data_IF_920893132572
#
_entry.id   IF_920893132572
#
_cell.length_a   1.000
_cell.length_b   1.000
_cell.length_c   1.000
_cell.angle_alpha   90.00
_cell.angle_beta   90.00
_cell.angle_gamma   90.00
#
_symmetry.space_group_name_H-M   'P 1'
#
loop_
_entity.id
_entity.type
_entity.pdbx_description
1 polymer ?
#
# COMPACT_ATOMS: atom_id res chain seq x y z
N UNK A 1 21.10 -12.71 27.24
CA UNK A 1 21.26 -12.63 25.71
C UNK A 1 19.52 -11.74 25.68
N UNK A 2 19.40 -10.83 25.15
CA UNK A 2 18.17 -9.84 24.96
C UNK A 2 17.52 -10.61 23.99
N UNK A 3 15.63 -10.33 24.29
CA UNK A 3 15.25 -11.46 23.25
C UNK A 3 15.20 -10.76 21.67
N UNK A 4 14.89 -11.37 20.89
CA UNK A 4 15.13 -10.82 19.98
C UNK A 4 13.94 -10.14 19.64
N UNK A 5 14.36 -8.52 18.63
CA UNK A 5 13.20 -7.72 18.20
C UNK A 5 12.05 -8.53 17.13
N UNK A 6 10.73 -8.50 17.40
CA UNK A 6 10.22 -8.98 16.48
C UNK A 6 8.87 -8.05 15.99
N UNK A 7 9.11 -7.76 14.94
CA UNK A 7 8.44 -7.03 14.21
C UNK A 7 7.55 -7.86 12.78
N UNK A 8 5.86 -7.22 13.25
CA UNK A 8 5.38 -7.67 11.84
C UNK A 8 4.89 -6.28 10.72
N UNK A 9 5.55 -7.07 9.76
CA UNK A 9 5.39 -6.08 8.40
C UNK A 9 4.11 -7.03 7.56
N UNK A 10 3.70 -5.99 7.13
CA UNK A 10 2.58 -6.41 6.38
C UNK A 10 2.28 -4.92 5.29
N UNK A 11 2.17 -5.37 3.65
CA UNK A 11 2.32 -4.74 2.77
C UNK A 11 0.59 -5.33 2.10
N UNK A 12 -0.08 -4.34 2.21
CA UNK A 12 -1.70 -4.80 1.77
C UNK A 12 -1.96 -3.95 0.03
N UNK A 13 -1.04 -4.89 -0.86
CA UNK A 13 -2.13 -4.34 -2.05
C UNK A 13 -3.25 -4.69 -2.90
N UNK A 14 -3.48 -4.69 -3.76
CA UNK A 14 -4.54 -4.42 -4.54
C UNK A 14 -4.56 -6.21 -4.96
N UNK A 15 -3.84 -6.94 -5.30
CA UNK A 15 -4.14 -8.62 -5.84
C UNK A 15 -3.49 -9.30 -4.45
N UNK A 16 -2.87 -8.95 -3.72
CA UNK A 16 -1.92 -9.43 -2.73
C UNK A 16 -1.88 -8.98 -1.15
N UNK A 17 -2.00 -9.18 -0.05
CA UNK A 17 -0.84 -8.90 0.99
C UNK A 17 -0.02 -9.75 1.12
N UNK A 18 1.14 -9.03 1.40
CA UNK A 18 2.34 -9.91 1.67
C UNK A 18 2.72 -9.39 3.29
N UNK A 19 2.90 -10.76 3.91
CA UNK A 19 3.46 -10.63 5.88
C UNK A 19 4.43 -11.31 5.65
N UNK A 20 5.37 -10.46 6.61
CA UNK A 20 6.96 -11.08 7.34
C UNK A 20 6.67 -10.31 8.62
N UNK A 21 6.93 -11.75 9.51
CA UNK A 21 7.31 -11.88 10.89
C UNK A 21 8.77 -11.76 10.55
N UNK A 22 8.95 -10.27 11.28
CA UNK A 22 10.53 -10.96 11.14
C UNK A 22 10.64 -10.78 12.77
N UNK A 23 12.77 -11.44 12.61
CA UNK A 23 12.82 -11.87 13.61
C UNK A 23 14.66 -11.41 13.80
N UNK A 24 14.77 -10.65 14.49
CA UNK A 24 16.32 -10.10 14.69
C UNK A 24 17.06 -10.85 14.60
N UNK A 25 18.23 -11.35 14.60
CA UNK A 25 19.05 -12.27 14.42
C UNK A 25 19.08 -13.73 13.27
N UNK A 26 17.97 -13.48 12.66
CA UNK A 26 17.64 -14.42 12.01
C UNK A 26 17.44 -13.47 10.47
N UNK A 27 18.74 -14.23 9.16
CA UNK A 27 18.01 -13.80 7.66
C UNK A 27 16.64 -13.70 7.74
N UNK A 28 16.31 -13.05 6.45
CA UNK A 28 15.00 -12.47 6.19
C UNK A 28 14.56 -13.86 5.67
N UNK A 29 15.06 -14.45 5.00
CA UNK A 29 15.05 -15.81 4.33
C UNK A 29 14.51 -16.93 5.44
N UNK A 30 14.64 -16.70 6.59
CA UNK A 30 14.43 -17.56 7.44
C UNK A 30 13.43 -17.00 8.86
N UNK A 31 12.87 -16.51 8.21
CA UNK A 31 11.16 -15.62 8.67
C UNK A 31 10.10 -16.19 8.53
N UNK A 32 9.23 -15.81 9.39
CA UNK A 32 7.87 -16.56 8.79
C UNK A 32 7.71 -15.20 7.44
N UNK A 33 7.17 -16.46 6.69
CA UNK A 33 6.43 -15.56 5.31
C UNK A 33 5.38 -15.88 5.07
N UNK A 34 4.06 -14.90 4.57
CA UNK A 34 2.70 -15.72 3.88
C UNK A 34 2.71 -14.28 2.78
N UNK A 35 2.49 -15.24 1.52
CA UNK A 35 1.57 -14.04 0.62
C UNK A 35 -0.08 -14.49 0.58
N UNK A 36 -0.75 -13.79 0.70
CA UNK A 36 -2.14 -14.07 0.47
C UNK A 36 -3.00 -13.22 -0.13
N UNK A 37 -3.83 -13.43 -0.84
CA UNK A 37 -4.87 -13.03 -1.29
C UNK A 37 -4.89 -11.33 -0.89
N UNK A 38 -5.10 -10.10 -1.12
CA UNK A 38 -5.52 -8.89 -0.84
C UNK A 38 -6.83 -8.97 0.21
N UNK A 39 -6.90 -8.03 1.26
CA UNK A 39 -8.64 -8.12 1.79
C UNK A 39 -9.65 -7.57 0.57
N UNK A 40 -9.35 -6.71 -0.49
CA UNK A 40 -10.32 -6.47 -1.23
C UNK A 40 -11.18 -7.55 -1.73
N UNK A 41 -9.81 -8.45 -2.75
CA UNK A 41 -10.40 -9.82 -3.26
C UNK A 41 -10.70 -10.84 -2.20
N UNK A 42 -10.83 -10.53 -0.98
CA UNK A 42 -11.11 -11.67 -0.33
C UNK A 42 -12.51 -11.33 -0.25
N UNK A 43 -12.96 -10.48 -0.03
CA UNK A 43 -14.31 -9.70 -0.08
C UNK A 43 -15.33 -9.64 -1.14
N UNK A 44 -14.29 -9.16 -2.62
CA UNK A 44 -14.70 -9.57 -3.73
C UNK A 44 -15.39 -10.71 -3.68
N UNK A 45 -14.95 -12.03 -3.78
CA UNK A 45 -15.14 -13.05 -3.77
C UNK A 45 -16.11 -13.78 -3.02
N UNK A 46 -16.61 -13.08 -1.61
CA UNK A 46 -17.31 -13.71 -0.58
C UNK A 46 -18.65 -12.74 -1.53
N UNK A 47 -18.32 -11.68 -1.90
CA UNK A 47 -20.12 -10.89 -2.32
C UNK A 47 -20.14 -11.29 -3.48
N UNK A 48 -19.23 -11.94 -4.50
CA UNK A 48 -19.72 -12.80 -5.47
C UNK A 48 -20.62 -14.05 -5.65
N UNK A 49 -20.03 -14.59 -4.17
CA UNK A 49 -20.48 -15.60 -3.72
C UNK A 49 -22.14 -15.85 -3.23
N UNK A 50 -22.38 -14.30 -2.85
CA UNK A 50 -23.30 -14.43 -1.93
C UNK A 50 -24.49 -13.47 -3.45
N UNK A 51 -24.13 -13.42 -4.28
CA UNK A 51 -24.59 -12.58 -5.14
C UNK A 51 -25.33 -13.76 -6.33
N UNK A 52 -24.21 -15.04 -6.34
CA UNK A 52 -24.62 -15.98 -7.13
C UNK A 52 -25.80 -17.28 -6.15
N UNK A 53 -25.98 -17.05 -4.79
CA UNK A 53 -26.93 -17.33 -4.21
C UNK A 53 -28.13 -16.62 -3.68
N UNK A 54 -28.06 -15.68 -3.94
CA UNK A 54 -29.77 -14.37 -3.75
C UNK A 54 -29.70 -14.10 -2.59
N UNK A 55 -28.02 -14.02 -1.76
CA UNK A 55 -27.74 -13.28 -0.82
C UNK A 55 -27.80 -11.77 -0.35
N UNK A 56 -28.86 -11.29 0.54
CA UNK A 56 -28.63 -9.77 0.94
C UNK A 56 -27.11 -9.31 1.65
N UNK A 57 -26.50 -8.27 1.64
CA UNK A 57 -25.35 -8.09 2.21
C UNK A 57 -25.45 -7.01 3.36
N UNK A 58 -24.71 -7.17 4.19
CA UNK A 58 -24.64 -6.38 5.44
C UNK A 58 -23.10 -6.25 5.90
N UNK A 59 -23.02 -4.77 4.98
CA UNK A 59 -21.22 -4.54 5.24
C UNK A 59 -20.85 -3.85 6.41
N UNK A 60 -19.81 -3.79 7.68
CA UNK A 60 -19.80 -2.99 8.15
C UNK A 60 -18.24 -3.00 8.55
N UNK A 61 -17.62 -2.76 9.53
CA UNK A 61 -16.52 -2.46 10.00
C UNK A 61 -16.10 -0.82 9.75
N UNK A 62 -14.64 -1.01 8.48
CA UNK A 62 -14.03 0.69 8.38
C UNK A 62 -13.68 0.78 6.96
N UNK A 63 -13.35 1.57 6.76
CA UNK A 63 -13.03 2.46 5.32
C UNK A 63 -11.63 1.43 5.03
N UNK A 64 -11.62 0.80 3.56
CA UNK A 64 -10.99 -0.30 3.40
C UNK A 64 -10.40 0.09 1.54
N UNK A 65 -9.25 -0.52 1.00
CA UNK A 65 -8.97 -0.45 -0.19
C UNK A 65 -10.59 -0.77 -1.10
N UNK A 66 -11.41 -0.08 -2.00
CA UNK A 66 -11.87 -0.75 -2.93
C UNK A 66 -11.26 -1.47 -3.75
N UNK A 67 -11.48 -1.17 -5.47
CA UNK A 67 -11.61 -1.54 -6.43
C UNK A 67 -12.25 -2.94 -6.45
N UNK A 68 -11.83 -4.69 -6.91
CA UNK A 68 -12.35 -5.67 -6.47
C UNK A 68 -13.83 -5.38 -5.68
N UNK A 69 -13.76 -5.24 -4.43
CA UNK A 69 -14.80 -5.22 -3.81
C UNK A 69 -15.75 -4.33 -4.07
N UNK A 70 -15.29 -3.27 -4.48
CA UNK A 70 -16.35 -2.15 -4.96
C UNK A 70 -16.97 -2.64 -5.64
N UNK A 71 -16.80 -3.16 -6.98
CA UNK A 71 -17.06 -3.35 -8.28
C UNK A 71 -17.92 -4.71 -8.18
N UNK A 72 -17.10 -5.63 -7.21
CA UNK A 72 -18.43 -7.00 -6.81
C UNK A 72 -19.89 -6.42 -5.83
N UNK A 73 -19.58 -5.44 -4.76
CA UNK A 73 -20.72 -4.82 -4.48
C UNK A 73 -21.61 -4.15 -5.25
N UNK A 74 -21.57 -3.26 -6.31
CA UNK A 74 -21.82 -2.56 -7.18
C UNK A 74 -22.45 -3.69 -8.21
N UNK A 75 -22.14 -4.54 -8.55
CA UNK A 75 -22.70 -5.73 -9.70
C UNK A 75 -23.74 -6.61 -8.53
N UNK A 76 -23.25 -6.75 -7.49
CA UNK A 76 -24.52 -7.30 -6.38
C UNK A 76 -25.55 -5.77 -6.48
N UNK A 77 -25.49 -4.77 -6.13
CA UNK A 77 -26.93 -3.86 -6.12
C UNK A 77 -27.64 -4.18 -7.40
N UNK A 78 -26.74 -3.82 -8.80
CA UNK A 78 -26.90 -3.68 -10.22
C UNK A 78 -28.09 -5.18 -10.39
N UNK A 79 -27.77 -6.02 -9.73
CA UNK A 79 -28.40 -7.81 -10.00
C UNK A 79 -30.30 -7.54 -9.11
N UNK A 80 -30.39 -6.87 -8.39
CA UNK A 80 -31.14 -6.51 -7.55
C UNK A 80 -31.30 -7.21 -6.22
N UNK A 81 -30.17 -7.24 -5.77
CA UNK A 81 -29.72 -7.59 -4.39
C UNK A 81 -29.51 -6.41 -3.07
N UNK A 82 -29.92 -6.50 -2.18
CA UNK A 82 -30.10 -5.42 -1.05
C UNK A 82 -28.29 -5.37 -0.70
N UNK A 83 -27.77 -4.32 -0.28
CA UNK A 83 -26.74 -4.15 0.21
C UNK A 83 -26.90 -3.37 1.19
N UNK A 84 -27.24 -3.59 2.37
CA UNK A 84 -26.62 -2.42 4.04
C UNK A 84 -25.54 -1.94 4.25
N UNK A 85 -25.23 -0.94 4.63
CA UNK A 85 -23.69 -0.69 4.96
C UNK A 85 -23.25 0.39 6.23
N UNK A 86 -22.89 0.16 6.90
CA UNK A 86 -22.80 1.29 7.84
C UNK A 86 -21.96 2.27 7.29
N UNK A 87 -21.50 3.90 7.85
CA UNK A 87 -21.01 5.15 6.96
C UNK A 87 -19.80 4.71 6.99
N UNK A 88 -18.76 4.01 8.45
CA UNK A 88 -17.56 3.84 8.48
C UNK A 88 -17.16 2.99 6.81
N UNK A 89 -17.71 2.08 6.67
CA UNK A 89 -17.78 0.85 5.88
C UNK A 89 -17.97 1.47 4.46
N UNK A 90 -19.31 2.32 4.07
CA UNK A 90 -19.59 2.65 3.25
C UNK A 90 -18.24 3.56 2.29
N UNK A 91 -17.69 4.56 3.57
CA UNK A 91 -16.67 5.24 2.75
C UNK A 91 -15.74 4.29 1.67
N UNK A 92 -15.66 3.42 1.95
CA UNK A 92 -14.90 2.32 0.93
C UNK A 92 -15.11 2.30 -0.48
N UNK A 93 -16.69 2.95 -1.04
CA UNK A 93 -17.06 2.73 -2.24
C UNK A 93 -17.08 4.03 -2.48
N UNK A 94 -17.73 5.17 -2.10
CA UNK A 94 -17.05 6.63 -1.93
C UNK A 94 -17.22 7.43 -0.85
N UNK A 95 -15.70 8.58 -0.93
CA UNK A 95 -15.88 9.35 0.51
C UNK A 95 -17.65 10.23 0.82
N UNK A 96 -18.11 10.69 -0.41
CA UNK A 96 -19.44 11.09 -0.09
C UNK A 96 -20.51 10.13 -0.13
N UNK A 97 -20.98 9.59 1.24
CA UNK A 97 -21.71 8.78 1.49
C UNK A 97 -23.15 9.21 0.64
N UNK A 98 -23.65 10.05 -0.12
CA UNK A 98 -24.89 10.51 -1.20
C UNK A 98 -24.20 10.06 -2.55
N UNK A 99 -23.27 9.40 -2.60
CA UNK A 99 -22.75 8.68 -4.24
C UNK A 99 -22.89 6.86 -3.44
N UNK A 100 -22.48 6.81 -2.60
CA UNK A 100 -22.91 5.67 -1.98
C UNK A 100 -24.16 5.15 -2.54
N UNK A 101 -25.28 5.75 -1.26
CA UNK A 101 -26.72 5.76 -2.08
C UNK A 101 -27.02 6.14 -3.19
N UNK A 102 -26.62 6.42 -4.45
CA UNK A 102 -26.81 6.28 -5.39
C UNK A 102 -26.75 5.11 -6.13
N UNK A 103 -25.36 4.21 -5.76
CA UNK A 103 -25.15 2.85 -5.81
C UNK A 103 -26.13 1.95 -5.50
N UNK A 104 -27.38 2.14 -4.70
CA UNK A 104 -28.55 1.35 -4.37
C UNK A 104 -27.61 0.97 -3.33
N UNK A 105 -26.75 1.63 -2.43
CA UNK A 105 -26.87 0.98 -1.55
C UNK A 105 -27.68 1.97 0.11
N UNK A 106 -28.02 0.73 1.41
CA UNK A 106 -28.51 1.39 2.17
C UNK A 106 -27.92 2.12 3.12
N UNK A 107 -27.54 3.01 3.54
CA UNK A 107 -27.12 3.83 4.79
C UNK A 107 -27.53 3.20 5.75
N UNK A 108 -27.02 2.46 7.15
CA UNK A 108 -27.34 2.30 8.06
C UNK A 108 -26.85 2.66 9.40
N UNK A 109 -27.46 3.16 10.63
CA UNK A 109 -26.49 3.32 11.72
C UNK A 109 -26.10 1.88 12.22
N UNK A 110 -24.66 1.64 12.83
CA UNK A 110 -24.50 0.66 14.07
C UNK A 110 -24.87 -0.33 14.72
N UNK A 111 -25.91 0.69 15.48
CA UNK A 111 -26.97 0.01 16.53
C UNK A 111 -27.98 -0.82 15.92
N UNK A 112 -28.41 -0.24 14.33
CA UNK A 112 -28.78 -1.36 13.26
C UNK A 112 -28.25 -2.61 12.91
N UNK A 113 -27.05 -2.31 12.12
CA UNK A 113 -26.37 -3.29 11.57
C UNK A 113 -26.14 -4.41 12.94
N UNK A 114 -25.89 -3.86 14.37
CA UNK A 114 -25.89 -5.32 15.41
C UNK A 114 -27.10 -5.97 15.00
N UNK A 115 -27.94 -5.28 15.21
CA UNK A 115 -28.65 -6.01 14.95
C UNK A 115 -29.53 -7.35 13.96
N UNK A 116 -29.21 -6.57 12.78
CA UNK A 116 -28.88 -7.35 11.93
C UNK A 116 -27.67 -8.24 11.56
N UNK A 117 -26.79 -8.49 12.17
CA UNK A 117 -25.82 -9.11 12.17
C UNK A 117 -26.19 -10.86 12.26
N UNK A 118 -27.29 -10.94 13.42
CA UNK A 118 -27.67 -11.47 13.69
C UNK A 118 -28.98 -12.62 12.28
N UNK A 119 -28.78 -11.58 11.58
CA UNK A 119 -29.84 -12.50 10.78
C UNK A 119 -29.37 -13.73 9.54
N UNK A 120 -29.70 -14.59 9.46
CA UNK A 120 -28.88 -16.24 8.98
C UNK A 120 -28.83 -15.54 7.16
N UNK A 121 -29.83 -14.76 6.93
CA UNK A 121 -30.68 -14.60 5.50
C UNK A 121 -29.42 -13.51 5.14
N UNK A 122 -28.60 -12.71 6.05
CA UNK A 122 -27.85 -12.20 5.37
C UNK A 122 -26.11 -12.27 5.33
N UNK A 123 -25.56 -12.10 4.42
CA UNK A 123 -24.17 -12.21 4.45
C UNK A 123 -23.47 -11.01 5.39
N UNK A 124 -22.89 -11.01 6.42
CA UNK A 124 -22.60 -10.44 7.08
C UNK A 124 -21.00 -10.22 6.74
N UNK A 125 -19.83 -9.23 6.25
CA UNK A 125 -18.41 -9.13 6.17
C UNK A 125 -18.36 -7.70 6.24
N UNK A 126 -17.63 -8.03 7.44
CA UNK A 126 -16.52 -6.88 7.94
C UNK A 126 -15.46 -6.51 7.17
N UNK A 127 -15.26 -4.63 6.93
CA UNK A 127 -14.58 -4.47 5.71
C UNK A 127 -13.49 -4.26 7.03
N UNK A 128 -12.25 -4.61 5.94
CA UNK A 128 -10.98 -4.35 6.95
C UNK A 128 -9.98 -4.03 5.96
N UNK A 129 -8.56 -3.52 5.54
CA UNK A 129 -7.34 -4.06 5.32
C UNK A 129 -6.57 -4.67 5.98
N UNK A 130 -6.57 -4.59 7.29
CA UNK A 130 -5.88 -5.59 8.05
C UNK A 130 -6.86 -6.78 9.44
N UNK A 131 -6.60 -7.77 8.53
CA UNK A 131 -7.50 -8.94 9.29
C UNK A 131 -6.89 -9.35 10.77
N UNK A 132 -6.34 -8.98 11.81
CA UNK A 132 -6.01 -9.07 12.80
C UNK A 132 -5.98 -11.05 13.26
N UNK A 133 -7.10 -11.02 13.00
CA UNK A 133 -7.72 -12.59 13.82
C UNK A 133 -7.77 -13.56 12.51
N UNK A 134 -7.55 -13.53 11.29
CA UNK A 134 -6.79 -13.93 10.53
C UNK A 134 -5.29 -14.24 10.32
N UNK A 135 -4.70 -13.26 10.45
CA UNK A 135 -3.29 -13.22 10.70
C UNK A 135 -2.48 -14.06 11.99
N UNK A 136 -3.28 -13.81 12.99
CA UNK A 136 -3.24 -14.34 14.73
C UNK A 136 -3.29 -15.74 14.39
N UNK A 137 -4.69 -16.26 13.80
CA UNK A 137 -5.03 -17.17 13.27
C UNK A 137 -3.95 -18.17 12.79
N UNK A 138 -3.03 -17.62 11.31
CA UNK A 138 -2.69 -18.48 10.74
C UNK A 138 -1.12 -19.02 11.05
N UNK A 139 -0.64 -17.70 11.77
CA UNK A 139 0.76 -17.72 12.83
C UNK A 139 0.16 -19.04 14.03
N UNK A 140 -0.40 -18.86 15.02
CA UNK A 140 -0.97 -20.17 15.48
C UNK A 140 -1.13 -21.86 14.98
N UNK A 141 -1.98 -21.32 13.64
CA UNK A 141 -1.83 -22.76 12.82
C UNK A 141 -0.60 -23.62 12.88
N UNK A 142 0.53 -22.66 13.19
CA UNK A 142 2.11 -23.13 12.43
C UNK A 142 2.69 -23.30 13.74
N UNK A 143 2.14 -23.37 14.80
CA UNK A 143 2.90 -23.10 16.15
C UNK A 143 3.57 -22.11 16.06
N UNK A 144 3.35 -20.52 14.95
CA UNK A 144 4.19 -19.22 15.67
C UNK A 144 3.47 -18.41 16.63
N UNK A 145 4.21 -18.01 17.55
CA UNK A 145 4.18 -17.16 18.59
C UNK A 145 3.67 -15.88 17.57
N UNK A 146 2.49 -15.36 17.89
CA UNK A 146 2.07 -13.79 17.23
C UNK A 146 2.11 -12.88 17.89
N UNK A 147 2.59 -12.79 18.87
CA UNK A 147 3.87 -11.55 19.90
C UNK A 147 4.39 -10.84 19.20
N UNK A 148 4.55 -9.61 19.31
CA UNK A 148 5.43 -8.67 18.37
C UNK A 148 5.78 -7.21 18.90
N UNK A 149 7.12 -6.60 18.86
CA UNK A 149 7.45 -5.93 19.59
C UNK A 149 6.95 -4.07 18.80
N UNK A 150 6.92 -4.52 17.58
CA UNK A 150 5.97 -3.19 16.97
C UNK A 150 5.72 -3.93 15.46
N UNK A 151 4.62 -3.15 14.77
CA UNK A 151 3.92 -3.20 13.95
C UNK A 151 4.64 -2.02 12.70
N UNK A 152 4.79 -3.02 11.45
CA UNK A 152 4.55 -1.58 10.23
C UNK A 152 3.78 -2.37 8.59
N UNK A 153 3.10 -1.18 8.44
CA UNK A 153 1.94 -1.75 7.63
C UNK A 153 1.65 -0.49 6.30
N UNK A 154 2.00 -1.62 5.03
CA UNK A 154 2.00 -0.13 4.25
C UNK A 154 0.45 -0.81 3.12
N UNK A 155 -0.72 0.53 3.01
CA UNK A 155 -1.60 0.49 1.82
C UNK A 155 -1.53 1.26 1.05
N UNK A 156 -2.04 1.73 -0.26
CA UNK A 156 -2.28 2.84 -0.74
C UNK A 156 -3.68 3.54 -0.06
N UNK A 157 -3.00 4.68 0.00
CA UNK A 157 -4.27 6.15 0.57
C UNK A 157 -4.15 7.22 -0.21
N UNK A 158 -5.51 7.46 -1.15
CA UNK A 158 -5.45 8.35 -1.85
C UNK A 158 -5.44 9.76 -1.25
N UNK A 159 -5.80 9.58 0.10
CA UNK A 159 -6.38 10.62 0.99
C UNK A 159 -8.49 10.82 0.35
N UNK A 160 -8.88 11.62 1.55
CA UNK A 160 -10.55 11.93 1.54
C UNK A 160 -10.69 13.40 0.90
N UNK A 161 -10.25 13.83 -0.47
CA UNK A 161 -10.30 14.83 -1.12
C UNK A 161 -11.73 15.67 -0.83
N UNK A 162 -11.73 17.38 -0.55
CA UNK A 162 -12.42 17.48 -0.42
C UNK A 162 -13.74 17.36 -1.54
N UNK A 163 -14.55 17.82 -1.31
CA UNK A 163 -15.77 17.98 -2.11
C UNK A 163 -15.72 18.88 -3.66
N UNK A 164 -15.73 18.56 -4.69
CA UNK A 164 -15.21 18.94 -6.07
C UNK A 164 -14.21 19.09 -6.13
N UNK A 165 -13.16 18.46 -5.25
CA UNK A 165 -11.70 18.61 -6.00
C UNK A 165 -11.46 16.56 -6.20
N UNK A 166 -10.57 16.93 -6.90
CA UNK A 166 -9.97 15.74 -7.94
C UNK A 166 -9.34 15.07 -7.10
N UNK A 167 -9.97 13.08 -6.44
CA UNK A 167 -8.95 12.33 -5.81
C UNK A 167 -7.45 12.30 -6.21
N UNK A 168 -7.77 12.48 -7.67
CA UNK A 168 -6.40 11.86 -8.43
C UNK A 168 -5.32 13.43 -7.78
N UNK A 169 -5.78 14.68 -8.66
CA UNK A 169 -4.94 15.83 -8.03
C UNK A 169 -4.50 16.28 -6.55
N UNK A 170 -5.44 15.69 -5.84
CA UNK A 170 -5.35 15.78 -3.84
C UNK A 170 -4.32 14.60 -3.82
N UNK A 171 -4.47 13.61 -3.85
CA UNK A 171 -3.42 12.65 -4.05
C UNK A 171 -2.07 13.22 -4.40
N UNK A 172 -1.57 13.41 -5.73
CA UNK A 172 -0.53 14.49 -6.27
C UNK A 172 -0.15 15.08 -5.45
N UNK A 173 -1.15 15.88 -5.38
CA UNK A 173 -0.30 17.13 -4.17
C UNK A 173 0.02 16.71 -2.94
N UNK A 174 -0.80 15.91 -2.31
CA UNK A 174 0.17 15.24 -0.88
C UNK A 174 1.04 14.82 -1.26
N UNK A 175 1.30 14.07 -2.29
CA UNK A 175 2.91 13.73 -2.83
C UNK A 175 3.82 14.79 -2.87
N UNK A 176 3.12 15.52 -3.67
CA UNK A 176 4.52 17.00 -3.71
C UNK A 176 4.73 17.74 -2.73
N UNK A 177 3.84 17.86 -1.67
CA UNK A 177 3.91 18.37 -0.44
C UNK A 177 5.12 17.88 0.61
N UNK A 178 5.00 16.23 0.50
CA UNK A 178 5.74 14.92 1.21
C UNK A 178 7.35 15.24 0.50
N UNK A 179 7.58 15.14 -0.54
CA UNK A 179 8.65 15.54 -1.32
C UNK A 179 9.40 16.90 -1.01
N UNK A 180 8.55 17.75 -1.38
CA UNK A 180 8.92 19.16 -1.18
C UNK A 180 9.40 19.75 0.43
N UNK A 181 9.33 19.16 1.18
CA UNK A 181 9.08 19.18 2.83
C UNK A 181 10.89 17.71 2.87
N UNK A 182 10.45 16.58 2.62
CA UNK A 182 11.23 15.62 2.89
C UNK A 182 11.74 14.80 1.22
N UNK A 183 12.55 15.09 0.85
CA UNK A 183 12.60 14.65 -0.28
C UNK A 183 13.40 13.22 -0.39
N UNK A 184 12.79 12.16 0.46
CA UNK A 184 13.14 10.55 0.67
C UNK A 184 12.20 9.90 0.83
N UNK A 185 12.29 8.69 0.47
CA UNK A 185 10.99 7.50 0.06
C UNK A 185 11.04 7.26 1.63
N UNK A 186 11.30 7.08 2.53
CA UNK A 186 10.82 6.87 3.84
C UNK A 186 9.88 8.34 4.17
N UNK A 187 9.79 9.33 3.29
CA UNK A 187 9.22 9.92 3.97
C UNK A 187 7.57 10.65 4.03
N UNK A 188 7.19 9.32 3.09
CA UNK A 188 5.42 8.35 3.10
C UNK A 188 5.48 7.36 4.26
N UNK A 189 6.11 7.59 4.99
CA UNK A 189 5.86 6.81 6.56
C UNK A 189 5.59 7.63 7.90
N UNK A 190 4.87 6.97 8.65
CA UNK A 190 4.18 8.04 9.10
C UNK A 190 3.91 7.27 10.78
N UNK A 191 4.27 7.09 11.87
CA UNK A 191 4.11 6.97 13.47
C UNK A 191 2.40 6.75 13.37
N UNK A 192 1.89 5.69 14.24
CA UNK A 192 0.44 5.92 14.04
C UNK A 192 -0.48 7.62 14.74
N UNK A 193 0.61 7.60 15.18
CA UNK A 193 0.23 9.81 16.28
C UNK A 193 0.02 10.80 15.28
N UNK A 194 0.93 10.48 14.23
CA UNK A 194 1.41 11.43 13.49
C UNK A 194 0.72 11.33 11.56
N UNK A 195 -0.08 10.32 11.85
CA UNK A 195 -0.75 10.17 10.46
C UNK A 195 -1.80 10.94 10.23
N UNK A 196 -1.47 12.13 8.99
CA UNK A 196 -1.96 13.43 7.96
C UNK A 196 -3.77 12.63 8.16
N UNK A 197 -4.81 13.65 8.57
CA UNK A 197 -6.30 13.52 8.76
C UNK A 197 -6.81 13.36 7.79
N UNK A 198 -6.47 13.65 6.61
CA UNK A 198 -6.40 13.17 5.25
C UNK A 198 -6.13 12.03 4.82
N UNK A 199 -5.35 10.94 5.75
CA UNK A 199 -5.19 9.69 5.46
C UNK A 199 -6.53 8.99 5.91
N UNK A 200 -7.08 8.77 5.83
CA UNK A 200 -8.08 8.06 6.24
C UNK A 200 -8.41 6.53 6.02
N UNK A 201 -7.75 6.00 5.31
CA UNK A 201 -7.75 4.44 5.39
C UNK A 201 -6.25 4.13 6.20
N UNK A 202 -5.45 4.79 6.34
CA UNK A 202 -3.85 4.57 6.90
C UNK A 202 -4.73 4.78 8.35
N UNK A 203 -5.64 5.39 8.48
CA UNK A 203 -6.04 5.57 10.09
C UNK A 203 -6.90 4.80 10.29
N UNK A 204 -7.87 3.91 9.54
CA UNK A 204 -8.81 2.61 9.76
C UNK A 204 -8.15 1.48 9.91
N UNK A 205 -6.94 1.39 9.16
CA UNK A 205 -5.95 0.39 9.52
C UNK A 205 -5.26 0.83 10.97
N UNK A 206 -4.87 2.03 11.21
CA UNK A 206 -4.72 1.87 12.65
C UNK A 206 -5.42 1.94 13.89
N UNK A 207 -6.45 1.75 13.51
CA UNK A 207 -7.54 1.49 14.50
C UNK A 207 -7.96 -0.15 14.57
N UNK A 208 -7.63 -0.87 13.66
CA UNK A 208 -7.40 -1.77 13.40
C UNK A 208 -6.57 -2.68 14.26
N UNK A 209 -5.84 -2.56 14.16
CA UNK A 209 -4.27 -3.02 14.51
C UNK A 209 -4.19 -2.97 16.40
N UNK A 210 -4.84 -2.21 16.79
CA UNK A 210 -5.50 -2.63 18.26
C UNK A 210 -5.65 -3.68 18.65
N UNK A 211 -6.83 -4.69 17.73
CA UNK A 211 -7.20 -5.98 18.10
C UNK A 211 -5.55 -6.84 17.73
N UNK A 212 -5.40 -6.15 17.02
CA UNK A 212 -4.09 -7.65 16.97
C UNK A 212 -3.18 -7.86 17.98
N UNK A 213 -3.10 -6.53 18.64
CA UNK A 213 -2.07 -6.48 19.88
C UNK A 213 -2.92 -7.12 20.96
N UNK A 214 -4.19 -6.93 21.22
CA UNK A 214 -5.06 -7.72 22.30
C UNK A 214 -4.45 -9.10 21.77
N UNK A 215 -5.04 -9.55 20.66
CA UNK A 215 -5.14 -10.97 20.63
C UNK A 215 -3.60 -11.66 20.17
N UNK A 216 -2.65 -11.06 20.35
CA UNK A 216 -1.44 -11.62 20.12
C UNK A 216 -0.79 -11.31 21.72
N UNK A 217 -1.04 -10.83 22.38
CA UNK A 217 -0.76 -10.64 23.66
C UNK A 217 0.70 -9.89 23.77
N UNK A 218 0.56 -8.92 22.95
CA UNK A 218 1.96 -7.79 22.76
C UNK A 218 1.37 -6.50 23.65
N UNK A 219 2.58 -5.47 24.15
CA UNK A 219 2.04 -4.70 24.56
C UNK A 219 1.32 -3.40 23.66
N UNK A 220 0.01 -3.46 24.24
CA UNK A 220 -0.61 -1.73 23.80
C UNK A 220 -0.06 -1.09 23.21
N UNK A 221 1.19 -0.57 24.06
CA UNK A 221 2.14 0.57 23.12
C UNK A 221 3.47 -0.11 22.11
N UNK A 222 3.26 -0.73 21.63
CA UNK A 222 3.58 -1.54 20.57
C UNK A 222 3.93 -0.03 19.57
N UNK A 223 5.50 0.49 18.83
CA UNK A 223 5.09 1.19 17.82
C UNK A 223 4.35 0.63 16.66
N UNK A 224 3.88 1.72 16.15
CA UNK A 224 2.99 0.86 15.13
C UNK A 224 3.57 2.25 13.74
N UNK A 225 3.96 1.66 12.57
CA UNK A 225 4.41 2.51 11.41
C UNK A 225 3.36 2.10 9.95
N UNK A 226 2.65 3.34 9.61
CA UNK A 226 1.90 3.04 7.95
C UNK A 226 2.68 3.98 7.48
N UNK A 227 2.63 3.07 6.02
CA UNK A 227 3.32 3.68 4.65
C UNK A 227 2.40 3.62 3.67
N UNK A 228 2.67 4.73 2.69
CA UNK A 228 2.42 4.38 0.88
C UNK A 228 2.87 3.22 0.46
N UNK A 229 2.08 2.08 -0.10
CA UNK A 229 2.50 0.85 -0.63
C UNK A 229 3.28 1.26 -1.57
N UNK A 230 3.11 2.12 -2.23
CA UNK A 230 4.11 2.21 -3.50
C UNK A 230 5.48 2.89 -2.99
N UNK A 231 5.46 3.67 -2.48
CA UNK A 231 6.70 4.07 -1.42
C UNK A 231 7.14 3.30 -0.63
N UNK A 232 6.48 2.26 0.14
CA UNK A 232 7.47 0.90 0.72
C UNK A 232 7.64 0.42 -0.33
N UNK A 233 6.87 0.01 -1.44
CA UNK A 233 7.91 -1.09 -2.71
C UNK A 233 9.12 -0.48 -3.22
N UNK A 234 9.03 0.97 -3.35
CA UNK A 234 10.20 1.73 -3.76
C UNK A 234 11.66 1.56 -2.81
N UNK A 235 10.93 2.04 -1.23
CA UNK A 235 11.97 1.79 -0.26
C UNK A 235 12.65 0.51 -0.43
N UNK A 236 11.70 -0.75 -0.29
CA UNK A 236 12.56 -2.03 -0.26
C UNK A 236 13.06 -2.63 -1.57
N UNK A 237 12.77 -2.09 -2.93
CA UNK A 237 13.99 -2.39 -4.04
C UNK A 237 15.35 -1.43 -3.85
N UNK A 238 15.38 -0.49 -2.75
CA UNK A 238 16.67 0.35 -2.42
C UNK A 238 17.82 -0.87 -1.70
N UNK A 239 17.01 -1.86 -1.05
CA UNK A 239 17.91 -2.80 0.04
C UNK A 239 18.28 -3.94 -1.02
N UNK A 240 18.04 -3.60 -2.16
CA UNK A 240 19.30 -4.72 -3.33
C UNK A 240 20.50 -4.40 -3.70
N UNK A 241 21.14 -4.80 -3.26
CA UNK A 241 22.62 -4.07 -3.32
C UNK A 241 23.36 -3.88 -4.31
N UNK A 242 22.88 -3.94 -6.12
CA UNK A 242 22.90 -3.23 -7.10
C UNK A 242 22.16 -2.12 -6.97
N UNK A 243 21.54 -1.66 -6.38
CA UNK A 243 20.17 -0.87 -6.24
C UNK A 243 20.85 1.06 -6.03
N UNK A 244 21.22 -0.14 -4.40
CA UNK A 244 21.59 0.76 -3.69
C UNK A 244 23.34 1.68 -3.42
N UNK A 245 24.15 0.65 -4.41
CA UNK A 245 25.14 1.39 -5.04
C UNK A 245 25.30 2.48 -6.12
N UNK A 246 23.76 2.17 -6.55
CA UNK A 246 23.77 3.73 -7.58
C UNK A 246 23.28 4.94 -7.33
N UNK A 247 24.36 5.99 -7.58
CA UNK A 247 24.64 7.51 -7.27
C UNK A 247 23.73 7.90 -8.06
N UNK A 248 22.93 7.59 -8.69
CA UNK A 248 21.67 7.83 -9.43
C UNK A 248 20.99 6.93 -10.34
N UNK A 249 19.41 6.92 -10.19
CA UNK A 249 19.17 5.75 -10.74
C UNK A 249 17.80 6.37 -10.67
N UNK A 250 16.76 5.65 -11.53
CA UNK A 250 14.73 5.89 -11.92
C UNK A 250 14.89 4.20 -11.09
N UNK A 251 13.47 4.56 -10.26
CA UNK A 251 13.11 3.81 -9.53
C UNK A 251 11.73 3.44 -9.74
N UNK A 252 11.31 2.29 -9.94
CA UNK A 252 9.97 2.53 -11.04
C UNK A 252 9.55 1.01 -10.34
N UNK A 253 8.14 1.41 -9.35
CA UNK A 253 6.88 0.34 -8.84
C UNK A 253 5.78 0.31 -9.72
N UNK A 254 5.94 -0.86 -10.65
CA UNK A 254 4.47 -1.28 -11.43
C UNK A 254 3.50 -1.97 -10.64
N UNK A 255 2.75 -1.18 -10.12
CA UNK A 255 1.85 -1.92 -9.33
C UNK A 255 0.87 -2.39 -9.94
N UNK A 256 -0.81 -3.29 -9.57
CA UNK A 256 -1.24 -3.78 -10.23
C UNK A 256 -2.45 -2.44 -10.96
N UNK A 257 -2.33 -1.52 -10.03
CA UNK A 257 -2.92 -0.28 -10.28
C UNK A 257 -2.38 1.37 -10.46
N UNK A 258 -1.21 1.25 -9.77
CA UNK A 258 -0.74 2.72 -9.75
C UNK A 258 0.88 1.95 -10.00
N UNK A 259 1.20 2.62 -10.94
CA UNK A 259 2.66 2.97 -11.10
C UNK A 259 3.76 4.55 -10.29
N UNK A 260 4.31 4.49 -9.82
CA UNK A 260 5.20 5.41 -8.92
C UNK A 260 6.73 5.30 -9.49
N UNK A 261 6.76 6.02 -9.84
CA UNK A 261 8.78 6.25 -10.02
C UNK A 261 9.13 7.39 -9.68
N UNK A 262 10.37 7.16 -9.41
CA UNK A 262 11.41 8.31 -8.28
C UNK A 262 12.51 8.28 -9.48
N UNK A 263 12.75 9.61 -9.29
CA UNK A 263 14.50 9.94 -9.81
C UNK A 263 14.83 10.25 -8.40
N UNK A 264 16.05 9.25 -7.83
CA UNK A 264 16.77 9.70 -6.64
C UNK A 264 18.40 9.91 -7.17
N UNK A 265 19.23 11.02 -6.91
CA UNK A 265 19.85 11.21 -6.56
C UNK A 265 21.13 11.15 -5.22
N UNK A 266 21.76 10.04 -5.24
CA UNK A 266 22.42 9.76 -3.57
C UNK A 266 20.97 9.80 -2.72
N UNK A 267 19.96 9.15 -2.53
CA UNK A 267 19.33 8.34 -1.94
C UNK A 267 18.15 9.69 -1.71
N UNK A 268 18.07 10.90 -2.49
CA UNK A 268 17.33 11.76 -2.59
C UNK A 268 16.27 11.86 -3.58
N UNK A 269 15.28 12.52 -3.85
CA UNK A 269 14.31 12.71 -4.58
C UNK A 269 14.62 13.75 -5.24
N UNK A 270 14.90 13.67 -6.23
CA UNK A 270 14.87 14.87 -7.76
C UNK A 270 13.48 14.89 -8.25
N UNK A 271 12.53 13.95 -8.68
CA UNK A 271 11.95 13.98 -9.17
C UNK A 271 10.50 12.55 -9.07
N UNK A 272 9.51 12.65 -9.07
CA UNK A 272 8.58 11.74 -8.87
C UNK A 272 7.71 11.88 -9.94
N UNK A 273 6.62 10.37 -10.30
CA UNK A 273 5.41 10.97 -11.26
C UNK A 273 4.88 9.51 -10.61
N UNK A 274 2.76 9.79 -10.40
CA UNK A 274 2.74 8.60 -10.41
C UNK A 274 1.38 8.35 -11.43
N UNK A 275 1.25 7.31 -11.78
CA UNK A 275 0.13 6.97 -12.92
C UNK A 275 -0.95 5.50 -13.08
N UNK A 276 -1.76 5.53 -13.65
CA UNK A 276 -2.39 4.22 -13.06
C UNK A 276 -2.11 3.49 -14.25
N UNK A 277 -1.68 2.32 -14.09
CA UNK A 277 -0.89 1.15 -14.56
C UNK A 277 -1.93 0.80 -15.70
N UNK A 278 -3.13 0.51 -15.87
CA UNK A 278 -3.92 0.20 -16.29
C UNK A 278 -4.30 1.21 -17.59
N UNK A 279 -3.66 2.33 -17.49
CA UNK A 279 -4.28 3.42 -18.28
C UNK A 279 -2.58 3.84 -18.92
N UNK A 280 -1.44 3.12 -18.56
CA UNK A 280 -0.42 3.80 -18.97
C UNK A 280 0.19 2.31 -19.97
N UNK A 281 0.93 3.11 -21.54
CA UNK A 281 1.30 2.08 -22.46
C UNK A 281 2.74 2.22 -22.14
N UNK A 282 3.27 1.07 -22.64
CA UNK A 282 5.13 0.55 -22.36
C UNK A 282 5.76 2.43 -23.24
N UNK A 283 5.08 2.84 -24.07
CA UNK A 283 6.04 3.60 -24.90
C UNK A 283 5.46 5.18 -24.06
N UNK A 284 4.38 5.27 -23.88
CA UNK A 284 4.70 6.42 -22.40
C UNK A 284 5.05 6.58 -21.56
N UNK A 285 4.74 5.05 -21.06
CA UNK A 285 6.01 4.57 -19.62
C UNK A 285 7.48 5.37 -19.99
N UNK A 286 8.20 4.42 -20.88
CA UNK A 286 9.67 5.09 -21.45
C UNK A 286 9.57 6.55 -21.81
N UNK A 287 8.87 7.02 -21.96
CA UNK A 287 8.73 8.84 -22.71
C UNK A 287 8.85 9.34 -20.96
N UNK A 288 7.79 9.05 -19.90
CA UNK A 288 7.60 9.93 -18.89
C UNK A 288 8.87 9.64 -17.90
N UNK A 289 9.80 8.05 -18.01
CA UNK A 289 11.05 7.90 -17.42
C UNK A 289 12.07 8.90 -17.90
N UNK A 290 11.90 8.57 -19.33
CA UNK A 290 12.99 9.95 -19.93
C UNK A 290 13.14 11.32 -19.37
N UNK A 291 11.95 11.68 -19.67
CA UNK A 291 11.49 12.88 -19.39
C UNK A 291 11.87 13.34 -17.65
N UNK A 292 11.59 12.38 -16.98
CA UNK A 292 11.77 12.45 -15.26
C UNK A 292 13.19 12.53 -14.90
N UNK A 293 14.03 11.62 -15.70
CA UNK A 293 16.06 11.62 -15.75
C UNK A 293 16.13 13.22 -16.35
N UNK A 294 15.77 13.42 -17.22
CA UNK A 294 16.40 14.82 -17.74
C UNK A 294 15.76 16.12 -17.47
N UNK A 295 14.66 15.76 -16.47
CA UNK A 295 14.13 17.09 -15.68
C UNK A 295 13.06 17.62 -16.33
N UNK A 296 12.19 17.33 -17.59
CA UNK A 296 11.69 17.88 -18.39
C UNK A 296 10.27 17.50 -18.18
N UNK A 297 9.57 16.35 -17.56
CA UNK A 297 8.30 16.07 -17.23
C UNK A 297 7.55 16.71 -16.52
N UNK A 298 6.18 17.36 -17.12
CA UNK A 298 5.49 18.00 -16.30
C UNK A 298 4.59 17.48 -15.86
N UNK A 299 3.67 18.24 -14.60
CA UNK A 299 2.72 17.13 -14.01
C UNK A 299 1.23 17.51 -14.77
N UNK A 300 1.02 18.16 -15.93
CA UNK A 300 0.28 18.36 -16.68
C UNK A 300 0.30 17.23 -17.71
N UNK A 301 1.08 16.80 -18.25
CA UNK A 301 1.81 15.74 -19.09
C UNK A 301 1.12 14.28 -18.67
N UNK A 302 1.58 13.85 -17.64
CA UNK A 302 1.27 12.90 -16.57
C UNK A 302 -0.49 13.24 -16.12
N UNK A 303 -0.94 14.21 -15.85
CA UNK A 303 -2.33 14.16 -15.28
C UNK A 303 -3.63 14.41 -16.44
N UNK A 304 -2.75 14.42 -17.91
CA UNK A 304 -3.80 14.56 -18.93
C UNK A 304 -3.77 13.14 -19.33
N UNK A 305 -2.73 12.32 -19.38
CA UNK A 305 -3.14 11.10 -19.74
C UNK A 305 -3.40 9.82 -18.97
N UNK A 306 -4.31 10.59 -17.96
CA UNK A 306 -4.68 9.62 -16.72
C UNK A 306 -4.17 9.64 -15.80
N UNK A 307 -3.14 9.81 -15.64
CA UNK A 307 -2.10 9.75 -14.28
C UNK A 307 -2.55 10.80 -12.82
N UNK A 308 -1.86 10.89 -12.10
CA UNK A 308 -1.92 11.65 -10.94
C UNK A 308 -1.60 12.86 -11.27
N UNK A 309 -0.34 13.23 -11.55
CA UNK A 309 0.73 13.62 -11.93
C UNK A 309 2.35 14.00 -12.01
N UNK A 310 2.98 14.85 -11.89
CA UNK A 310 4.24 14.75 -11.60
C UNK A 310 5.56 15.71 -10.43
N UNK A 311 6.44 16.00 -10.20
CA UNK A 311 7.30 16.46 -9.56
C UNK A 311 8.71 16.68 -9.80
N UNK A 312 9.03 17.78 -10.89
CA UNK A 312 10.51 17.55 -10.67
C UNK A 312 10.99 18.57 -9.78
N UNK A 313 11.65 18.61 -8.88
CA UNK A 313 12.55 19.54 -8.22
C UNK A 313 13.76 20.52 -8.84
N UNK A 314 14.48 19.30 -9.66
CA UNK A 314 15.84 19.79 -10.46
C UNK A 314 15.37 19.83 -11.78
N UNK A 315 15.10 21.16 -12.69
CA UNK A 315 15.63 21.12 -14.11
C UNK A 315 17.05 20.88 -14.85
N UNK A 316 17.69 20.12 -14.41
CA UNK A 316 19.32 19.99 -14.44
C UNK A 316 19.92 19.15 -15.30
N UNK A 317 19.36 18.43 -15.79
CA UNK A 317 20.09 17.27 -16.79
C UNK A 317 20.15 17.36 -18.16
N UNK A 318 19.96 18.55 -18.60
CA UNK A 318 19.77 18.91 -20.03
C UNK A 318 21.20 18.11 -20.92
N UNK A 319 22.38 17.94 -20.03
CA UNK A 319 23.58 17.80 -20.59
C UNK A 319 24.23 16.57 -19.84
N UNK A 320 23.40 15.63 -19.20
CA UNK A 320 24.00 14.26 -18.39
C UNK A 320 24.05 13.79 -19.91
N UNK A 321 25.61 13.02 -19.81
CA UNK A 321 25.99 11.74 -20.45
C UNK A 321 25.56 10.53 -20.64
N UNK A 322 24.94 10.31 -19.56
CA UNK A 322 24.59 8.67 -19.72
C UNK A 322 22.91 8.97 -18.76
N UNK A 323 22.52 7.50 -19.08
CA UNK A 323 20.83 8.05 -18.63
C UNK A 323 21.12 6.88 -17.36
N UNK A 324 20.57 7.30 -16.15
CA UNK A 324 20.14 6.68 -15.12
C UNK A 324 20.21 5.72 -14.74
N UNK A 325 20.61 5.00 -13.88
CA UNK A 325 20.13 3.27 -14.14
C UNK A 325 19.08 2.95 -13.64
N UNK A 326 17.57 2.23 -14.05
CA UNK A 326 17.10 2.29 -14.04
C UNK A 326 16.70 0.85 -13.59
N UNK A 327 15.69 0.84 -12.19
CA UNK A 327 15.36 -0.26 -11.24
C UNK A 327 14.01 -0.11 -11.44
N UNK A 328 13.61 -1.60 -11.81
CA UNK A 328 12.04 -1.93 -11.73
C UNK A 328 11.68 -2.77 -10.82
N UNK A 329 10.89 -2.79 -9.85
CA UNK A 329 10.06 -3.69 -8.90
C UNK A 329 8.12 -3.66 -9.43
N UNK A 330 7.77 -4.25 -8.85
CA UNK A 330 5.99 -4.70 -8.83
C UNK A 330 5.33 -5.79 -9.47
N UNK A 331 4.48 -6.48 -9.22
CA UNK A 331 3.73 -7.18 -10.16
C UNK A 331 3.35 -6.79 -11.76
N UNK A 332 3.31 -5.53 -12.15
CA UNK A 332 3.03 -5.73 -13.53
C UNK A 332 4.56 -5.27 -14.38
N UNK A 333 5.94 -5.28 -13.67
CA UNK A 333 7.04 -4.80 -14.00
C UNK A 333 7.34 -5.17 -15.49
N UNK A 334 6.54 -6.55 -15.81
CA UNK A 334 6.64 -6.87 -17.17
C UNK A 334 6.11 -6.10 -18.53
N UNK A 335 5.55 -4.86 -18.00
CA UNK A 335 5.42 -3.87 -18.88
C UNK A 335 6.64 -3.03 -19.55
N UNK A 336 7.78 -3.12 -18.74
CA UNK A 336 8.71 -2.65 -19.24
C UNK A 336 9.73 -3.51 -19.92
N UNK A 337 9.21 -4.81 -20.15
CA UNK A 337 10.19 -5.74 -20.83
C UNK A 337 10.85 -5.65 -22.12
N UNK A 338 11.76 -6.05 -22.77
CA UNK A 338 12.34 -5.54 -24.12
C UNK A 338 12.36 -4.05 -24.02
N UNK A 339 12.50 -3.17 -23.44
CA UNK A 339 12.18 -1.94 -23.25
C UNK A 339 13.87 -1.56 -24.17
N UNK A 340 14.39 -0.21 -24.25
CA UNK A 340 15.53 0.00 -24.80
C UNK A 340 16.46 0.69 -23.69
N UNK A 341 15.51 1.06 -22.39
CA UNK A 341 16.17 1.70 -21.06
C UNK A 341 16.53 0.52 -20.31
N UNK A 342 16.83 -0.75 -20.58
CA UNK A 342 17.79 -2.39 -20.19
C UNK A 342 17.00 -1.81 -18.93
N UNK A 343 16.01 -2.04 -17.69
CA UNK A 343 15.39 -2.09 -16.70
C UNK A 343 15.68 -3.42 -16.06
N UNK A 344 16.52 -3.16 -14.92
CA UNK A 344 16.80 -3.99 -13.93
C UNK A 344 15.67 -4.60 -13.07
N UNK A 345 15.24 -5.49 -13.20
CA UNK A 345 14.23 -6.35 -12.16
C UNK A 345 15.02 -6.15 -10.97
N UNK A 346 14.62 -4.93 -9.58
CA UNK A 346 15.29 -5.18 -8.38
C UNK A 346 14.29 -6.13 -7.63
N UNK A 347 15.56 -6.77 -6.73
CA UNK A 347 15.11 -7.71 -5.53
C UNK A 347 15.34 -7.70 -4.10
N UNK A 348 14.96 -7.41 -2.93
CA UNK A 348 15.69 -7.43 -2.12
C UNK A 348 16.83 -8.21 -1.42
N UNK A 349 17.67 -7.85 -0.76
CA UNK A 349 18.63 -8.95 -0.16
C UNK A 349 17.78 -10.26 0.06
N UNK A 350 18.12 -11.27 -0.73
CA UNK A 350 17.09 -12.47 -0.16
C UNK A 350 16.14 -13.18 -0.96
N UNK A 351 16.15 -12.31 -2.18
CA UNK A 351 15.68 -12.67 -3.34
C UNK A 351 14.48 -12.84 -3.19
N UNK A 352 13.52 -12.11 -2.78
CA UNK A 352 12.20 -11.69 -2.99
C UNK A 352 11.54 -10.74 -3.12
N UNK A 353 11.39 -10.64 -4.50
CA UNK A 353 10.81 -9.44 -5.09
C UNK A 353 9.42 -8.78 -4.61
N UNK A 354 7.95 -9.98 -4.06
CA UNK A 354 6.70 -10.37 -3.37
C UNK A 354 7.11 -9.60 -2.47
N UNK A 355 8.53 -9.48 -1.27
CA UNK A 355 8.10 -9.29 0.03
C UNK A 355 8.34 -7.66 -0.17
N UNK A 356 8.94 -6.93 -1.50
CA UNK A 356 9.33 -5.71 -1.62
C UNK A 356 8.81 -4.51 -0.32
N UNK A 357 7.46 -4.65 -0.42
CA UNK A 357 7.12 -3.48 0.61
C UNK A 357 7.11 -4.00 2.09
N UNK A 358 7.62 -5.10 2.12
CA UNK A 358 8.12 -5.39 3.71
C UNK A 358 9.45 -4.92 4.27
N UNK A 359 10.34 -5.22 2.99
CA UNK A 359 11.15 -4.60 3.54
C UNK A 359 11.22 -3.41 3.64
N UNK A 360 10.48 -2.42 2.53
CA UNK A 360 11.02 -1.23 2.81
C UNK A 360 10.01 -0.92 4.20
N UNK A 361 9.13 -1.18 4.63
CA UNK A 361 8.91 -1.07 6.04
C UNK A 361 9.38 -1.33 7.27
N UNK A 362 10.33 -2.16 7.15
CA UNK A 362 11.30 -2.79 7.75
C UNK A 362 12.60 -1.25 7.90
N UNK A 363 13.00 -0.98 6.67
CA UNK A 363 13.70 0.08 6.41
C UNK A 363 12.68 1.43 7.21
N UNK A 364 11.70 1.37 6.62
CA UNK A 364 11.03 2.91 7.08
C UNK A 364 11.01 3.33 8.63
N UNK A 365 10.38 1.81 9.69
CA UNK A 365 10.40 1.81 10.67
C UNK A 365 11.96 2.14 11.43
N UNK A 366 13.31 1.59 10.92
CA UNK A 366 14.40 2.08 11.36
C UNK A 366 14.84 3.58 11.23
N UNK A 367 14.51 3.92 10.27
CA UNK A 367 14.68 5.46 9.86
C UNK A 367 14.04 6.08 11.38
N UNK A 368 12.59 5.85 11.48
CA UNK A 368 11.48 6.33 12.08
C UNK A 368 12.00 6.24 13.98
N UNK A 369 12.05 4.74 14.47
CA UNK A 369 12.77 4.56 15.47
C UNK A 369 13.93 4.15 15.66
N UNK A 370 14.91 5.01 15.55
CA UNK A 370 16.66 4.79 15.86
C UNK A 370 16.89 3.43 16.58
N UNK A 371 16.38 3.54 17.88
CA UNK A 371 16.58 2.30 18.94
C UNK A 371 16.10 0.95 18.37
N UNK A 372 15.47 0.78 17.29
CA UNK A 372 15.56 -0.97 17.21
C UNK A 372 16.05 -0.63 15.43
N UNK A 373 16.50 0.31 14.62
CA UNK A 373 17.68 0.10 13.24
C UNK A 373 19.24 -0.98 14.17
N UNK A 374 19.47 -1.05 14.71
CA UNK A 374 20.71 -1.57 15.39
C UNK A 374 19.92 -3.18 14.91
N UNK A 375 19.16 -3.58 15.30
CA UNK A 375 18.74 -4.75 15.40
C UNK A 375 18.10 -5.45 13.92
N UNK A 376 17.79 -3.98 13.26
CA UNK A 376 16.67 -4.45 11.73
C UNK A 376 17.59 -4.47 10.19
N UNK A 377 19.11 -3.71 11.16
CA UNK A 377 19.59 -3.28 9.75
C UNK A 377 20.49 -4.31 9.49
N UNK A 378 21.52 -4.81 10.10
CA UNK A 378 21.85 -6.18 9.99
C UNK A 378 21.36 -7.20 8.94
N UNK A 379 20.05 -7.76 9.09
CA UNK A 379 19.47 -8.57 8.44
C UNK A 379 18.90 -7.87 7.04
N UNK A 380 18.78 -6.49 6.83
CA UNK A 380 18.81 -5.91 5.71
C UNK A 380 20.06 -5.86 4.71
N UNK A 381 21.07 -5.89 5.16
CA UNK A 381 22.52 -5.75 4.76
C UNK A 381 22.92 -7.42 4.88
N UNK A 382 22.72 -8.37 5.27
CA UNK A 382 22.73 -9.50 5.05
C UNK A 382 22.91 -10.58 3.51
#
# INVERSE_FOLDING_TARGET
>A
MSSPLRILAVDVGTGTQDILLFESGKTIENCFKMVMPSPTVIVAERIKRATERGRPLLLTGVTMGGGPCHWAARDHALAGFAVAVTAEAGRTFDDDLAMVEQMGFEIIEDAEAARRVENPALLHIELQDFDAQAIVTALRAFDVDPGVDALAIAAFDHGAAPPGYSDRRFRFDFIAKTVQREPVPSAFAYLAQEIPASLTRLQAIAESTARYLQLSGSDSQAPLLLMDTGSAAALGALEDPLVRGQGDSLLCNIGNFHTLAFHLVRGRIEGIFEHHTGEITRAQLEDMLVKLADGTLTNEEVFTTSGHGALVLRQSRLNAKTFPFLAVTGPRRALLRGSALHPYEATPQGGDMMLAGCYGLLRALADHEPEMAPMIEPSLLA
#
